data_IF_938803141005
#
_entry.id   IF_938803141005
#
_cell.length_a   1.000
_cell.length_b   1.000
_cell.length_c   1.000
_cell.angle_alpha   90.00
_cell.angle_beta   90.00
_cell.angle_gamma   90.00
#
_symmetry.space_group_name_H-M   'P 1'
#
loop_
_entity.id
_entity.type
_entity.pdbx_description
1 polymer ?
#
# COMPACT_ATOMS: atom_id res chain seq x y z
N UNK A 1 18.35 11.89 -21.44
CA UNK A 1 16.46 12.30 -21.54
C UNK A 1 15.97 12.07 -20.48
N UNK A 2 15.56 13.20 -20.13
CA UNK A 2 14.36 13.43 -18.98
C UNK A 2 13.32 12.24 -19.41
N UNK A 3 12.92 11.38 -18.54
CA UNK A 3 12.00 10.59 -18.25
C UNK A 3 10.88 11.23 -17.43
N UNK A 4 9.94 11.56 -17.98
CA UNK A 4 8.78 12.20 -16.88
C UNK A 4 7.96 10.80 -15.89
N UNK A 5 8.20 10.74 -15.04
CA UNK A 5 8.04 10.27 -14.05
C UNK A 5 6.40 10.36 -13.88
N UNK A 6 6.05 8.94 -14.83
CA UNK A 6 4.19 8.63 -14.45
C UNK A 6 3.68 7.82 -13.84
N UNK A 7 3.19 8.54 -12.27
CA UNK A 7 2.60 7.90 -11.55
C UNK A 7 1.42 7.40 -11.24
N UNK A 8 0.81 7.09 -12.45
CA UNK A 8 -0.29 6.25 -12.30
C UNK A 8 0.43 4.64 -13.13
N UNK A 9 1.33 5.00 -13.73
CA UNK A 9 1.93 3.47 -14.07
C UNK A 9 2.63 2.80 -12.88
N UNK A 10 2.99 3.66 -12.23
CA UNK A 10 3.86 3.49 -10.77
C UNK A 10 2.80 2.76 -9.40
N UNK A 11 1.80 3.57 -9.59
CA UNK A 11 0.28 3.25 -8.79
C UNK A 11 0.06 1.40 -9.48
N UNK A 12 0.06 1.32 -10.30
CA UNK A 12 -0.31 0.35 -11.58
C UNK A 12 0.75 -1.43 -11.01
N UNK A 13 1.79 -0.47 -11.01
CA UNK A 13 2.83 -1.43 -10.72
C UNK A 13 3.34 -1.74 -9.26
N UNK A 14 3.14 -1.13 -8.03
CA UNK A 14 2.54 -1.17 -6.61
C UNK A 14 1.49 -2.12 -6.61
N UNK A 15 0.25 -1.75 -7.17
CA UNK A 15 -0.59 -2.35 -7.07
C UNK A 15 -0.38 -4.07 -7.36
N UNK A 16 0.10 -4.29 -8.87
CA UNK A 16 0.43 -5.45 -9.18
C UNK A 16 1.46 -6.25 -8.07
N UNK A 17 2.51 -6.06 -7.90
CA UNK A 17 3.22 -6.06 -6.39
C UNK A 17 2.08 -6.74 -5.74
N UNK A 18 1.41 -5.85 -4.52
CA UNK A 18 0.98 -6.63 -3.63
C UNK A 18 0.30 -6.95 -3.89
N UNK A 19 -1.17 -7.31 -5.10
CA UNK A 19 -2.08 -8.46 -5.55
C UNK A 19 -0.96 -9.89 -5.61
N UNK A 20 0.23 -10.17 -6.11
CA UNK A 20 1.02 -10.93 -6.58
C UNK A 20 1.37 -11.36 -5.38
N UNK A 21 1.72 -10.58 -4.30
CA UNK A 21 2.48 -11.27 -3.39
C UNK A 21 1.45 -11.81 -2.25
N UNK A 22 0.30 -11.23 -1.78
CA UNK A 22 -1.08 -11.60 -1.31
C UNK A 22 -1.61 -12.83 -1.76
N UNK A 23 -1.21 -12.88 -2.60
CA UNK A 23 -2.07 -14.37 -3.28
C UNK A 23 -1.57 -15.44 -2.72
N UNK A 24 -0.11 -15.37 -2.85
CA UNK A 24 0.77 -16.18 -2.35
C UNK A 24 0.43 -16.48 -0.63
N UNK A 25 -0.26 -15.77 -0.21
CA UNK A 25 -0.12 -15.99 1.70
C UNK A 25 -1.90 -15.91 1.97
N UNK A 26 -2.60 -14.96 1.19
CA UNK A 26 -4.16 -15.33 1.59
C UNK A 26 -4.24 -16.81 1.58
N UNK A 27 -5.29 -17.50 2.11
CA UNK A 27 -5.81 -18.61 2.06
C UNK A 27 -7.74 -18.18 1.18
N UNK A 28 -7.50 -16.56 1.09
CA UNK A 28 -9.05 -16.72 0.40
C UNK A 28 -8.93 -15.22 -0.41
N UNK A 29 -9.15 -15.51 -1.38
CA UNK A 29 -9.45 -13.87 -2.46
C UNK A 29 -9.67 -12.41 -1.62
N UNK A 30 -10.74 -13.36 -0.35
CA UNK A 30 -12.11 -12.01 0.34
C UNK A 30 -11.03 -11.47 0.98
N UNK A 31 -9.77 -11.74 1.43
CA UNK A 31 -9.16 -11.43 2.69
C UNK A 31 -8.32 -10.28 2.06
N UNK A 32 -8.01 -10.26 0.94
CA UNK A 32 -7.17 -8.75 0.50
C UNK A 32 -8.36 -7.80 -0.36
N UNK A 33 -9.46 -8.26 -0.93
CA UNK A 33 -10.38 -7.46 -0.86
C UNK A 33 -10.87 -6.30 0.08
N UNK A 34 -10.88 -7.32 1.37
CA UNK A 34 -11.76 -6.61 2.63
C UNK A 34 -10.40 -5.86 2.97
N UNK A 35 -9.45 -5.79 3.08
CA UNK A 35 -8.58 -5.08 3.51
C UNK A 35 -7.95 -4.12 2.87
N UNK A 36 -8.16 -4.16 1.45
CA UNK A 36 -8.10 -2.97 0.90
C UNK A 36 -8.86 -1.87 0.32
N UNK A 37 -10.47 -2.54 0.78
CA UNK A 37 -11.49 -1.85 0.76
C UNK A 37 -11.66 -0.95 2.07
N UNK A 38 -11.08 -1.64 3.47
CA UNK A 38 -11.04 -0.80 4.57
C UNK A 38 -9.86 0.12 4.61
N UNK A 39 -8.94 -0.38 4.26
CA UNK A 39 -7.40 0.59 4.29
C UNK A 39 -7.99 1.79 3.52
N UNK A 40 -8.45 1.69 2.17
CA UNK A 40 -8.77 2.86 1.16
C UNK A 40 -9.90 3.75 1.88
N UNK A 41 -10.88 2.88 2.79
CA UNK A 41 -11.85 3.58 3.07
C UNK A 41 -11.63 4.34 4.53
N UNK A 42 -10.39 4.01 5.27
CA UNK A 42 -9.61 4.79 6.23
C UNK A 42 -8.73 6.02 5.76
N UNK A 43 -8.32 5.68 4.55
CA UNK A 43 -6.93 7.20 3.55
C UNK A 43 -7.85 8.21 3.00
N UNK A 44 -9.10 7.45 2.71
CA UNK A 44 -10.49 8.99 2.01
C UNK A 44 -10.61 9.43 2.92
N UNK A 45 -11.41 9.00 3.85
CA UNK A 45 -11.96 9.81 5.36
C UNK A 45 -10.94 10.15 6.22
N UNK A 46 -10.24 9.61 6.66
CA UNK A 46 -9.52 10.10 7.51
C UNK A 46 -7.88 10.35 7.74
N UNK A 47 -7.30 9.81 6.69
CA UNK A 47 -6.21 10.39 5.85
C UNK A 47 -4.84 9.30 6.05
N UNK A 48 -3.52 9.51 5.59
CA UNK A 48 -2.60 9.02 5.47
C UNK A 48 -2.09 8.34 6.82
N UNK A 49 -1.92 9.10 7.93
CA UNK A 49 -1.94 8.47 9.20
C UNK A 49 -2.79 7.60 10.00
N UNK A 50 -4.00 7.89 10.02
CA UNK A 50 -5.21 6.49 10.21
C UNK A 50 -4.85 5.85 9.41
N UNK A 51 -4.98 5.59 8.01
CA UNK A 51 -4.46 4.11 7.78
C UNK A 51 -3.74 3.51 8.01
N UNK A 52 -2.21 4.32 8.08
CA UNK A 52 -1.22 3.51 8.49
C UNK A 52 -1.44 2.90 10.01
N UNK A 53 -2.19 3.85 10.76
CA UNK A 53 -2.35 2.77 12.04
C UNK A 53 -3.64 1.80 12.05
N UNK A 54 -4.18 1.98 11.07
CA UNK A 54 -5.12 0.89 10.88
C UNK A 54 -4.74 -0.63 10.39
N UNK A 55 -3.67 -0.22 9.50
CA UNK A 55 -2.97 -1.22 8.73
C UNK A 55 -1.68 -2.34 10.05
N UNK A 56 -1.25 -1.44 10.90
CA UNK A 56 -0.57 -2.02 11.92
C UNK A 56 -0.90 -2.38 13.22
N UNK A 57 -2.63 -1.81 13.41
CA UNK A 57 -3.22 -2.46 14.68
C UNK A 57 -4.21 -3.88 14.48
N UNK A 58 -3.45 -4.25 13.23
CA UNK A 58 -4.80 -5.68 13.02
C UNK A 58 -3.46 -7.13 13.46
N UNK A 59 -4.65 -7.83 13.79
CA UNK A 59 -4.41 -8.97 14.15
C UNK A 59 -3.17 -10.07 14.05
N UNK A 60 -2.44 -10.44 14.60
CA UNK A 60 -1.25 -11.57 13.94
C UNK A 60 -1.70 -12.32 12.60
N UNK A 61 -3.29 -12.86 12.60
CA UNK A 61 -3.55 -13.48 11.52
C UNK A 61 -3.68 -12.53 10.19
N UNK A 62 -4.31 -11.33 10.21
CA UNK A 62 -4.11 -10.61 9.35
C UNK A 62 -3.39 -10.20 8.87
N UNK A 63 -2.01 -9.54 9.81
CA UNK A 63 -0.68 -8.82 10.10
C UNK A 63 0.18 -9.32 8.83
N UNK A 64 -0.54 -10.08 7.81
CA UNK A 64 0.64 -10.61 6.53
C UNK A 64 0.08 -10.61 5.98
N UNK A 65 -1.54 -10.32 5.81
CA UNK A 65 -1.54 -8.99 4.57
C UNK A 65 -1.91 -8.12 4.49
N UNK A 66 -2.03 -7.20 5.65
CA UNK A 66 -2.06 -5.43 5.96
C UNK A 66 -0.74 -5.58 6.47
N UNK A 67 0.19 -5.68 7.04
CA UNK A 67 1.61 -4.52 7.54
C UNK A 67 2.63 -5.50 6.33
N UNK A 68 2.73 -6.81 6.04
CA UNK A 68 3.82 -7.48 5.73
C UNK A 68 3.71 -7.39 4.20
N UNK A 69 2.54 -7.09 3.22
CA UNK A 69 2.51 -6.88 2.21
C UNK A 69 1.73 -5.26 1.75
N UNK A 70 0.85 -4.95 2.36
CA UNK A 70 -0.14 -3.72 1.87
C UNK A 70 1.12 -2.21 2.32
N UNK A 71 1.23 -2.27 3.97
CA UNK A 71 1.56 -1.60 4.42
C UNK A 71 2.99 -1.63 3.96
N UNK A 72 4.06 -2.74 3.85
CA UNK A 72 4.97 -2.77 2.97
C UNK A 72 5.86 -2.32 1.80
N UNK A 73 4.50 -2.41 0.81
CA UNK A 73 4.84 -1.77 -0.43
C UNK A 73 4.66 -0.45 -0.70
N UNK A 74 3.69 0.28 0.41
CA UNK A 74 3.30 1.51 0.23
C UNK A 74 4.07 2.02 0.76
N UNK A 75 5.14 2.08 1.93
CA UNK A 75 6.30 2.30 2.27
C UNK A 75 7.38 2.25 1.20
N UNK A 76 7.49 1.55 0.68
CA UNK A 76 8.42 0.91 -0.26
C UNK A 76 8.73 1.63 -1.54
N UNK A 77 7.17 1.67 -1.87
CA UNK A 77 6.94 3.01 -3.14
C UNK A 77 7.56 4.19 -2.66
N UNK A 78 7.72 4.88 -1.85
CA UNK A 78 8.12 6.29 -1.18
C UNK A 78 9.82 6.38 -1.61
N UNK A 79 10.34 5.37 -1.29
CA UNK A 79 11.81 5.18 -1.17
C UNK A 79 12.28 4.46 -3.12
N UNK A 80 11.29 4.70 -4.01
CA UNK A 80 11.91 4.45 -5.35
C UNK A 80 12.35 5.58 -5.90
N UNK A 81 13.59 5.70 -6.34
CA UNK A 81 14.34 7.01 -6.16
C UNK A 81 13.55 8.01 -7.35
N UNK A 82 12.82 7.57 -8.62
CA UNK A 82 11.77 8.48 -9.28
C UNK A 82 10.70 9.04 -8.60
N UNK A 83 9.78 8.18 -7.33
CA UNK A 83 9.13 9.03 -6.08
C UNK A 83 9.69 9.63 -5.09
N UNK A 84 10.78 9.02 -4.42
CA UNK A 84 11.78 9.94 -3.29
C UNK A 84 11.83 11.47 -4.19
N UNK A 85 12.58 11.27 -5.42
CA UNK A 85 12.80 12.68 -5.94
C UNK A 85 11.71 13.85 -5.98
N UNK A 86 10.74 13.36 -6.45
CA UNK A 86 9.29 14.38 -6.46
C UNK A 86 8.64 14.57 -5.18
N UNK A 87 9.16 13.78 -4.00
CA UNK A 87 8.75 13.93 -2.39
C UNK A 87 9.69 14.79 -1.86
N UNK A 88 10.51 15.26 -2.20
CA UNK A 88 11.89 16.33 -1.60
C UNK A 88 12.08 15.15 -0.10
N UNK A 89 11.80 13.58 0.06
CA UNK A 89 12.00 13.19 1.15
C UNK A 89 13.79 12.99 1.47
N UNK A 90 13.87 13.33 3.17
CA UNK A 90 15.47 13.09 3.33
C UNK A 90 15.27 11.88 4.08
N UNK A 91 14.89 11.13 4.97
CA UNK A 91 14.55 10.50 5.69
C UNK A 91 14.85 8.82 5.48
N UNK A 92 15.45 7.86 6.05
CA UNK A 92 15.95 6.78 5.78
C UNK A 92 14.29 5.83 5.92
N UNK A 93 14.55 4.86 4.98
CA UNK A 93 13.31 3.61 5.85
C UNK A 93 13.52 2.98 6.87
N UNK A 94 11.99 3.52 7.03
CA UNK A 94 11.92 2.67 8.66
C UNK A 94 11.62 1.40 8.52
N UNK A 95 12.05 0.85 10.23
CA UNK A 95 12.24 -0.46 10.02
C UNK A 95 10.55 -0.93 10.01
N UNK A 96 10.22 -1.71 8.74
CA UNK A 96 8.96 -2.16 8.95
C UNK A 96 8.39 -3.39 10.20
N UNK A 97 9.18 -3.84 10.37
CA UNK A 97 9.37 -4.87 11.63
C UNK A 97 8.87 -3.89 13.17
N UNK A 98 9.30 -3.00 13.38
CA UNK A 98 8.98 -1.90 14.38
C UNK A 98 7.72 -0.88 14.16
N UNK A 99 6.79 -0.74 14.82
CA UNK A 99 5.20 0.02 14.78
C UNK A 99 6.31 1.49 15.50
N UNK A 100 7.01 1.45 16.67
CA UNK A 100 7.82 2.82 16.87
C UNK A 100 8.75 3.46 15.89
N UNK A 101 9.13 2.62 14.92
CA UNK A 101 9.93 3.35 13.84
C UNK A 101 8.75 3.82 12.85
N UNK A 102 7.83 3.09 12.46
CA UNK A 102 6.79 3.85 10.71
C UNK A 102 6.00 4.73 11.25
N UNK A 103 5.26 4.81 12.78
CA UNK A 103 4.47 6.27 12.97
C UNK A 103 5.21 7.34 13.26
N UNK A 104 6.73 7.38 13.86
CA UNK A 104 7.45 8.69 13.59
C UNK A 104 7.58 8.84 12.03
N UNK A 105 8.21 7.80 11.70
CA UNK A 105 8.05 8.18 10.14
C UNK A 105 6.86 9.14 9.02
N UNK A 106 5.86 8.12 9.34
CA UNK A 106 4.43 8.57 8.81
C UNK A 106 4.63 10.38 8.86
N UNK A 107 4.41 10.66 10.78
CA UNK A 107 4.26 11.90 11.08
C UNK A 107 4.89 12.43 10.93
N UNK A 108 6.53 12.76 10.68
CA UNK A 108 7.33 13.58 10.44
C UNK A 108 7.69 13.66 8.86
N UNK A 109 7.94 12.82 8.13
CA UNK A 109 8.62 12.87 6.95
C UNK A 109 7.31 12.67 6.05
N UNK A 110 5.63 12.39 6.54
CA UNK A 110 4.59 12.78 5.67
C UNK A 110 4.24 13.08 5.64
N UNK A 111 3.33 13.37 6.57
CA UNK A 111 2.57 14.68 7.38
C UNK A 111 2.74 16.25 8.22
N UNK A 112 4.43 16.39 8.21
CA UNK A 112 4.53 17.69 8.40
C UNK A 112 4.76 18.45 6.73
N UNK A 113 4.51 18.25 6.12
CA UNK A 113 4.50 18.85 4.98
C UNK A 113 3.52 18.40 4.09
N UNK A 114 2.62 19.91 3.20
CA UNK A 114 1.28 19.37 3.24
C UNK A 114 1.44 18.79 1.77
N UNK A 115 2.19 19.36 0.64
CA UNK A 115 2.33 19.23 -0.67
C UNK A 115 2.70 17.53 -0.54
N UNK A 116 3.70 17.29 0.18
CA UNK A 116 3.61 15.87 0.09
C UNK A 116 2.89 15.14 0.56
N UNK A 117 2.13 15.00 2.07
CA UNK A 117 1.12 14.90 2.44
C UNK A 117 -0.29 14.43 1.21
N UNK A 118 -0.20 15.44 0.55
CA UNK A 118 -1.32 15.31 -0.50
C UNK A 118 -1.30 14.20 -1.84
N UNK A 119 -0.10 14.95 -1.89
CA UNK A 119 0.78 13.91 -3.08
C UNK A 119 0.90 12.31 -2.61
N UNK A 120 1.43 11.92 -1.69
CA UNK A 120 1.35 10.16 -0.73
C UNK A 120 -0.27 10.06 -0.92
N UNK A 121 -1.13 10.90 -0.29
CA UNK A 121 -2.50 10.19 -0.37
C UNK A 121 -2.81 9.82 -1.67
N UNK A 122 -3.07 10.94 -2.86
CA UNK A 122 -3.42 10.53 -4.08
C UNK A 122 -2.73 9.27 -4.62
N UNK A 123 -1.61 9.35 -4.34
CA UNK A 123 -0.34 8.12 -5.13
C UNK A 123 -1.15 6.88 -4.45
N UNK A 124 -1.00 6.81 -2.59
CA UNK A 124 -1.57 5.57 -2.56
C UNK A 124 -3.21 4.91 -2.30
N UNK A 125 -3.96 6.17 -2.80
CA UNK A 125 -5.20 5.81 -3.31
C UNK A 125 -5.72 5.23 -4.58
N UNK A 126 -4.25 6.01 -5.54
CA UNK A 126 -4.53 4.96 -6.87
C UNK A 126 -3.93 3.44 -6.89
N UNK A 127 -2.69 3.11 -5.79
CA UNK A 127 -2.28 1.82 -5.89
C UNK A 127 -3.56 1.04 -5.17
N UNK A 128 -4.56 1.81 -3.90
CA UNK A 128 -5.55 0.61 -3.49
C UNK A 128 -6.69 0.42 -4.14
N UNK A 129 -6.99 1.60 -5.30
CA UNK A 129 -8.08 1.39 -6.09
C UNK A 129 -7.20 0.36 -7.01
N UNK A 130 -6.65 0.37 -7.84
CA UNK A 130 -6.15 -0.98 -8.47
C UNK A 130 -5.76 -1.88 -7.51
N UNK A 131 -5.23 -2.17 -6.52
CA UNK A 131 -5.45 -2.93 -5.82
C UNK A 131 -6.50 -3.53 -5.49
N UNK A 132 -7.72 -3.24 -4.92
CA UNK A 132 -9.18 -3.77 -4.71
C UNK A 132 -9.83 -3.89 -6.28
N UNK A 133 -9.61 -3.63 -6.93
CA UNK A 133 -9.83 -4.18 -8.74
C UNK A 133 -9.19 -5.50 -9.42
N UNK A 134 -7.48 -5.56 -9.23
CA UNK A 134 -6.81 -6.53 -8.64
C UNK A 134 -7.19 -7.75 -8.13
N UNK A 135 -7.94 -7.03 -7.06
CA UNK A 135 -8.21 -8.68 -5.53
C UNK A 135 -9.83 -8.84 -6.62
N UNK A 136 -10.26 -8.02 -6.92
CA UNK A 136 -11.62 -9.03 -7.58
C UNK A 136 -11.46 -9.41 -9.20
N UNK A 137 -10.70 -9.16 -9.34
CA UNK A 137 -10.08 -9.99 -10.80
C UNK A 137 -9.03 -11.41 -10.36
N UNK A 138 -8.86 -11.70 -9.56
CA UNK A 138 -8.34 -12.87 -8.76
C UNK A 138 -9.20 -14.05 -9.16
N UNK A 139 -9.64 -14.55 -10.53
CA UNK A 139 -10.58 -15.52 -11.05
C UNK A 139 -10.27 -17.14 -10.14
N UNK A 140 -11.08 -17.75 -9.70
CA UNK A 140 -11.38 -19.02 -9.03
C UNK A 140 -10.84 -20.16 -9.71
N UNK A 141 -9.48 -20.80 -9.86
CA UNK A 141 -9.43 -22.11 -10.26
C UNK A 141 -10.30 -23.08 -9.90
N UNK A 142 -12.03 -22.59 -9.93
CA UNK A 142 -12.77 -23.48 -9.21
C UNK A 142 -13.87 -24.24 -10.51
N UNK A 143 -12.74 -24.69 -11.15
CA UNK A 143 -13.16 -25.70 -12.57
C UNK A 143 -12.07 -26.20 -13.05
N UNK A 144 -11.18 -27.11 -12.51
CA UNK A 144 -10.39 -28.32 -13.03
C UNK A 144 -10.69 -29.93 -12.38
N UNK A 145 -11.99 -30.21 -11.54
CA UNK A 145 -12.15 -31.52 -11.77
C UNK A 145 -13.12 -31.99 -11.93
N UNK A 146 -13.61 -32.16 -12.95
CA UNK A 146 -14.59 -32.75 -13.55
C UNK A 146 -14.55 -33.75 -14.79
N UNK A 147 -13.53 -34.34 -14.96
CA UNK A 147 -13.79 -35.15 -16.07
C UNK A 147 -13.37 -36.74 -15.53
#
# INVERSE_FOLDING_TARGET
>A
MTTWTNLDRIAASCSQAIVNEAKTITETKNDLENVITKALGVLQENGVYAMTLFLLSRSEKERRVTRNVVLKHLIELLFRSDIRHVLKAQASKPNLAEQESVLPFVADEICDELDRLLLVKSLYEQVLIYSRYGAKAIVKDDKKEEE
#
